data_IF_630984079937
#
_entry.id   IF_630984079937
#
_cell.length_a   1.000
_cell.length_b   1.000
_cell.length_c   1.000
_cell.angle_alpha   90.00
_cell.angle_beta   90.00
_cell.angle_gamma   90.00
#
_symmetry.space_group_name_H-M   'P 1'
#
loop_
_entity.id
_entity.type
_entity.pdbx_description
1 polymer ?
#
# COMPACT_ATOMS: atom_id res chain seq x y z
N UNK A 1 9.02 9.47 15.55
CA UNK A 1 8.71 8.09 15.39
C UNK A 1 9.71 8.06 14.07
N UNK A 2 9.58 8.17 12.71
CA UNK A 2 9.88 8.20 11.96
C UNK A 2 11.82 8.65 11.79
N UNK A 3 11.88 9.67 11.74
CA UNK A 3 13.40 10.02 12.25
C UNK A 3 14.25 8.88 13.06
N UNK A 4 13.69 8.56 14.03
CA UNK A 4 14.64 7.52 14.95
C UNK A 4 14.91 6.31 14.14
N UNK A 5 13.66 5.77 14.00
CA UNK A 5 13.98 4.74 12.64
C UNK A 5 14.79 4.87 11.77
N UNK A 6 15.20 5.60 11.03
CA UNK A 6 15.83 6.45 9.71
C UNK A 6 17.02 6.59 10.41
N UNK A 7 17.65 7.28 11.27
CA UNK A 7 18.75 7.28 12.30
C UNK A 7 19.18 5.82 12.71
N UNK A 8 18.52 4.83 13.22
CA UNK A 8 18.97 3.31 13.15
C UNK A 8 19.87 2.64 12.26
N UNK A 9 19.31 3.08 10.89
CA UNK A 9 19.41 2.42 10.02
C UNK A 9 20.64 2.97 9.22
N UNK A 10 20.78 4.40 9.09
CA UNK A 10 21.56 5.12 8.25
C UNK A 10 22.73 6.47 9.22
N UNK A 11 22.33 6.26 10.56
CA UNK A 11 23.10 7.15 11.20
C UNK A 11 22.80 8.57 10.88
N UNK A 12 23.46 9.45 11.70
CA UNK A 12 22.90 11.14 12.01
C UNK A 12 23.42 11.59 10.75
N UNK A 13 24.27 11.16 9.70
CA UNK A 13 24.24 12.15 8.43
C UNK A 13 23.56 12.03 7.48
N UNK A 14 22.70 11.65 7.11
CA UNK A 14 21.61 11.32 6.06
C UNK A 14 21.66 12.52 5.25
N UNK A 15 21.05 12.20 4.03
CA UNK A 15 20.52 12.80 3.01
C UNK A 15 19.13 13.85 3.52
N UNK A 16 19.23 14.84 3.55
CA UNK A 16 17.59 15.41 3.65
C UNK A 16 16.54 14.49 3.37
N UNK A 17 15.68 14.05 3.77
CA UNK A 17 14.25 13.19 2.78
C UNK A 17 13.03 13.98 3.71
N UNK A 18 12.45 13.14 2.99
CA UNK A 18 10.53 13.31 3.02
C UNK A 18 10.39 12.95 4.10
N UNK A 19 9.76 14.03 5.16
CA UNK A 19 9.29 13.49 6.83
C UNK A 19 7.50 13.77 6.49
N UNK A 20 6.96 14.57 5.57
CA UNK A 20 5.26 14.41 5.50
C UNK A 20 4.76 13.34 5.26
N UNK A 21 3.72 13.33 5.89
CA UNK A 21 3.13 11.71 5.27
C UNK A 21 2.64 11.70 4.78
N UNK A 22 2.37 10.46 3.42
CA UNK A 22 1.14 9.89 2.40
C UNK A 22 0.19 9.46 3.32
N UNK A 23 -1.09 10.00 3.13
CA UNK A 23 -2.08 9.97 3.70
C UNK A 23 -3.33 8.77 2.96
N UNK A 24 -3.63 8.08 3.82
CA UNK A 24 -4.63 7.20 3.30
C UNK A 24 -5.61 7.68 2.34
N UNK A 25 -6.05 7.19 1.30
CA UNK A 25 -7.09 8.23 0.36
C UNK A 25 -8.34 7.43 -0.21
N UNK A 26 -9.43 7.45 -0.39
CA UNK A 26 -10.39 6.91 -1.06
C UNK A 26 -10.04 8.20 -2.24
N UNK A 27 -10.40 6.49 -3.26
CA UNK A 27 -9.70 7.77 -4.67
C UNK A 27 -10.63 7.92 -5.89
N UNK A 28 -12.21 6.87 -5.23
CA UNK A 28 -13.00 7.16 -6.43
C UNK A 28 -13.67 5.82 -6.93
N UNK A 29 -14.33 5.51 -7.59
CA UNK A 29 -14.70 4.19 -8.27
C UNK A 29 -14.53 3.18 -9.15
N UNK A 30 -13.90 1.83 -8.86
CA UNK A 30 -13.55 0.77 -9.38
C UNK A 30 -14.00 1.16 -11.06
N UNK A 31 -15.20 0.93 -11.31
CA UNK A 31 -15.92 0.57 -12.57
C UNK A 31 -15.56 2.21 -13.46
N UNK A 32 -14.87 3.16 -13.03
CA UNK A 32 -14.98 3.98 -13.25
C UNK A 32 -13.09 4.65 -13.40
N UNK A 33 -12.05 3.52 -13.15
CA UNK A 33 -10.76 3.35 -13.77
C UNK A 33 -10.58 3.05 -15.09
N UNK A 34 -9.96 3.64 -15.79
CA UNK A 34 -9.65 3.37 -17.34
C UNK A 34 -8.17 4.07 -17.40
N UNK A 35 -7.32 3.23 -18.46
CA UNK A 35 -6.00 3.60 -18.49
C UNK A 35 -5.50 5.15 -19.13
N UNK A 36 -6.67 5.66 -19.79
CA UNK A 36 -6.16 7.18 -20.38
C UNK A 36 -6.32 8.17 -19.34
N UNK A 37 -6.89 8.10 -17.65
CA UNK A 37 -6.49 8.73 -16.90
C UNK A 37 -4.91 9.02 -16.42
N UNK A 38 -5.15 10.08 -16.00
CA UNK A 38 -3.06 10.28 -15.68
C UNK A 38 -3.38 10.62 -13.89
N UNK A 39 -4.45 10.28 -13.66
CA UNK A 39 -4.76 10.32 -11.92
C UNK A 39 -6.10 9.48 -11.68
N UNK A 40 -6.39 9.36 -10.54
CA UNK A 40 -7.43 8.88 -10.14
C UNK A 40 -8.81 9.87 -9.50
N UNK A 41 -10.47 9.53 -9.95
CA UNK A 41 -10.92 10.89 -10.38
C UNK A 41 -10.95 11.74 -8.89
N UNK A 42 -10.45 11.19 -7.61
CA UNK A 42 -11.09 11.89 -6.57
C UNK A 42 -9.46 11.66 -5.59
N UNK A 43 -8.77 12.16 -4.67
CA UNK A 43 -8.21 12.51 -3.90
C UNK A 43 -8.77 13.02 -2.53
N UNK A 44 -9.25 12.15 -1.99
CA UNK A 44 -10.15 12.71 -0.21
C UNK A 44 -9.71 11.86 0.38
N UNK A 45 -9.54 12.48 1.77
CA UNK A 45 -9.24 11.20 3.28
C UNK A 45 -10.62 10.26 3.61
N UNK A 46 -9.64 9.25 3.61
CA UNK A 46 -10.88 8.21 3.74
C UNK A 46 -12.23 8.18 4.57
N UNK A 47 -12.47 9.00 5.46
CA UNK A 47 -13.45 9.55 6.43
C UNK A 47 -14.29 10.61 5.40
N UNK A 48 -14.35 10.59 3.81
CA UNK A 48 -15.01 11.26 3.13
C UNK A 48 -15.19 10.04 2.25
N UNK A 49 -15.15 8.87 2.32
CA UNK A 49 -15.78 7.70 1.70
C UNK A 49 -17.38 8.10 1.35
N UNK A 50 -17.97 7.45 0.09
CA UNK A 50 -19.27 7.34 0.10
C UNK A 50 -19.74 6.34 0.61
N UNK A 51 -20.82 6.80 2.44
CA UNK A 51 -21.34 5.85 3.52
C UNK A 51 -22.04 4.91 2.79
N UNK A 52 -22.12 3.42 3.44
CA UNK A 52 -22.89 2.49 3.22
C UNK A 52 -21.86 1.70 2.03
N UNK A 53 -21.03 2.30 1.08
CA UNK A 53 -20.65 1.54 0.34
C UNK A 53 -19.25 0.65 0.19
N UNK A 54 -19.27 -0.43 -0.11
CA UNK A 54 -18.16 -1.16 0.05
C UNK A 54 -17.12 -0.61 -0.70
N UNK A 55 -15.50 -0.84 -0.42
CA UNK A 55 -14.51 -0.78 -0.73
C UNK A 55 -13.95 -1.41 -0.60
N UNK A 56 -12.76 -1.69 -1.94
CA UNK A 56 -11.48 -2.31 -2.08
C UNK A 56 -10.67 -1.66 -1.22
N UNK A 57 -9.74 -1.64 -0.23
CA UNK A 57 -8.72 -1.43 0.72
C UNK A 57 -7.45 -2.25 -0.33
N UNK A 58 -7.23 -1.21 -1.09
CA UNK A 58 -5.72 -1.53 -1.92
C UNK A 58 -4.67 -1.31 -0.79
N UNK A 59 -3.91 -2.54 -0.46
CA UNK A 59 -2.98 -2.02 0.67
C UNK A 59 -1.31 -2.14 -0.36
N UNK A 60 -0.76 -0.93 0.15
CA UNK A 60 0.72 -0.78 -0.75
C UNK A 60 1.60 -0.73 0.48
N UNK A 61 2.65 -0.90 0.03
CA UNK A 61 4.36 -0.90 0.70
C UNK A 61 4.30 0.54 1.31
N UNK A 62 5.22 1.32 0.65
CA UNK A 62 5.75 2.87 1.46
C UNK A 62 4.90 3.86 -0.05
N UNK A 63 5.18 5.19 0.53
CA UNK A 63 5.26 5.97 -0.51
C UNK A 63 6.64 5.84 -1.49
N UNK A 64 6.92 6.56 -2.23
CA UNK A 64 7.75 7.17 -3.26
C UNK A 64 7.57 8.51 -3.31
N UNK A 65 9.11 9.01 -4.39
CA UNK A 65 8.85 10.41 -4.93
C UNK A 65 7.89 10.77 -4.99
N UNK A 66 7.30 10.63 -6.43
CA UNK A 66 5.59 10.85 -7.25
C UNK A 66 5.01 11.07 -6.18
N UNK A 67 4.87 10.46 -4.79
CA UNK A 67 3.53 10.45 -4.19
C UNK A 67 3.23 11.85 -3.26
N UNK A 68 4.38 12.64 -3.31
CA UNK A 68 4.71 14.07 -2.48
C UNK A 68 4.86 15.35 -4.03
N UNK A 69 4.36 14.66 -4.80
CA UNK A 69 4.13 15.57 -6.30
C UNK A 69 3.12 16.35 -5.91
N UNK A 70 3.00 17.57 -5.69
CA UNK A 70 1.77 18.61 -4.79
C UNK A 70 1.36 17.99 -3.31
N UNK A 71 0.15 17.80 -3.40
CA UNK A 71 -0.74 17.30 -2.28
C UNK A 71 -0.15 16.03 -2.03
N UNK A 72 0.21 15.50 -0.41
CA UNK A 72 0.51 14.12 -0.72
C UNK A 72 -0.36 13.39 -0.89
N UNK A 73 -0.44 11.94 -1.82
CA UNK A 73 -1.13 10.75 -1.77
C UNK A 73 -0.49 9.28 -2.77
N UNK A 74 -1.27 8.29 -2.37
CA UNK A 74 -0.37 7.33 -2.71
C UNK A 74 -0.62 6.68 -4.37
N UNK A 75 0.10 5.99 -4.46
CA UNK A 75 0.32 6.01 -6.42
C UNK A 75 0.08 6.70 -6.77
N UNK A 76 0.82 7.79 -6.67
CA UNK A 76 0.89 9.27 -8.49
C UNK A 76 1.53 8.76 -9.12
N UNK A 77 2.25 7.56 -9.12
CA UNK A 77 3.48 6.77 -9.96
C UNK A 77 2.90 5.83 -10.95
N UNK A 78 3.79 5.24 -11.54
CA UNK A 78 3.36 3.89 -12.40
C UNK A 78 2.51 2.80 -11.64
N UNK A 79 2.79 2.66 -10.21
CA UNK A 79 2.07 2.01 -9.19
C UNK A 79 0.70 2.42 -9.31
N UNK A 80 0.26 3.63 -9.99
CA UNK A 80 -1.67 4.37 -9.92
C UNK A 80 -1.55 3.72 -11.29
N UNK A 81 -1.06 4.33 -12.04
CA UNK A 81 -1.53 4.19 -13.75
C UNK A 81 -1.35 2.44 -13.92
N UNK A 82 -0.81 1.27 -13.23
CA UNK A 82 -0.86 0.00 -13.89
C UNK A 82 -2.39 -0.56 -12.80
N UNK A 83 -2.44 -0.02 -11.17
CA UNK A 83 -3.91 0.20 -10.89
C UNK A 83 -5.04 0.33 -11.91
N UNK A 84 -4.67 1.88 -12.26
CA UNK A 84 -6.21 1.79 -13.00
C UNK A 84 -6.16 1.19 -14.08
N UNK A 85 -5.47 0.67 -15.07
CA UNK A 85 -5.22 -0.24 -15.40
C UNK A 85 -5.65 -1.46 -15.50
N UNK A 86 -5.50 -2.62 -14.72
CA UNK A 86 -5.51 -3.48 -14.28
C UNK A 86 -6.50 -3.82 -13.38
N UNK A 87 -6.88 -3.06 -12.56
CA UNK A 87 -7.31 -3.78 -10.82
C UNK A 87 -8.75 -4.40 -11.04
N UNK A 88 -9.68 -3.60 -11.87
CA UNK A 88 -10.57 -3.95 -12.64
C UNK A 88 -11.05 -5.40 -12.74
N UNK A 89 -9.81 -6.10 -13.59
CA UNK A 89 -9.98 -7.11 -14.07
C UNK A 89 -9.04 -8.56 -13.46
N UNK A 90 -8.70 -7.80 -12.14
CA UNK A 90 -8.10 -8.56 -11.29
C UNK A 90 -8.82 -8.97 -10.14
N UNK A 91 -10.34 -8.23 -9.93
CA UNK A 91 -11.11 -8.38 -8.73
C UNK A 91 -11.92 -9.99 -9.58
N UNK A 92 -12.24 -10.66 -8.79
CA UNK A 92 -12.89 -11.50 -9.33
C UNK A 92 -14.70 -11.51 -9.37
N UNK A 93 -14.78 -12.31 -10.61
CA UNK A 93 -16.34 -11.90 -11.23
C UNK A 93 -17.27 -11.89 -10.89
N UNK A 94 -17.25 -13.08 -9.42
CA UNK A 94 -18.45 -14.06 -8.75
C UNK A 94 -19.10 -13.78 -7.39
N UNK A 95 -18.71 -11.75 -7.03
CA UNK A 95 -19.35 -11.90 -6.19
C UNK A 95 -19.59 -9.81 -6.67
N UNK A 96 -20.84 -8.96 -6.70
CA UNK A 96 -21.11 -7.80 -6.45
C UNK A 96 -19.45 -7.05 -6.04
N UNK A 97 -18.53 -6.71 -7.05
CA UNK A 97 -17.52 -5.95 -6.79
C UNK A 97 -18.02 -4.70 -6.23
N UNK A 98 -16.75 -4.60 -4.62
CA UNK A 98 -17.08 -3.17 -4.14
C UNK A 98 -16.53 -2.24 -5.50
N UNK A 99 -17.72 -1.45 -5.24
CA UNK A 99 -17.18 -0.05 -5.96
C UNK A 99 -16.80 1.03 -5.85
N UNK A 100 -16.28 1.00 -4.66
CA UNK A 100 -14.97 2.01 -3.95
C UNK A 100 -13.71 1.85 -4.31
N UNK A 101 -12.45 2.64 -4.16
CA UNK A 101 -11.19 2.62 -4.06
C UNK A 101 -10.57 3.15 -3.05
N UNK A 102 -10.08 1.97 -1.86
CA UNK A 102 -9.43 2.98 -0.85
C UNK A 102 -7.90 2.64 -1.56
N UNK A 103 -6.64 3.64 -1.13
CA UNK A 103 -5.63 3.03 -1.14
C UNK A 103 -4.68 3.54 0.54
N UNK A 104 -4.37 2.43 0.89
CA UNK A 104 -3.64 2.67 2.07
C UNK A 104 -2.00 2.00 2.13
N UNK A 105 -0.95 2.73 2.56
CA UNK A 105 0.01 2.01 2.78
C UNK A 105 0.02 1.86 4.11
N UNK A 106 1.10 0.62 4.19
CA UNK A 106 1.47 0.33 5.08
C UNK A 106 2.74 1.27 5.83
N UNK A 107 3.40 1.42 5.93
CA UNK A 107 3.81 2.55 5.84
C UNK A 107 3.42 4.19 5.28
N UNK A 108 3.18 5.32 5.94
CA UNK A 108 2.71 6.32 5.46
C UNK A 108 4.29 7.45 5.11
N UNK A 109 5.10 6.66 5.63
CA UNK A 109 6.89 7.83 5.27
C UNK A 109 7.44 7.06 4.35
N UNK A 110 8.47 7.97 3.61
CA UNK A 110 8.98 7.39 2.36
C UNK A 110 10.11 6.47 2.88
N UNK A 111 9.98 5.16 2.90
CA UNK A 111 10.99 4.00 3.23
C UNK A 111 12.09 4.21 2.57
N UNK A 112 12.46 4.78 1.12
CA UNK A 112 13.09 4.50 0.36
C UNK A 112 13.93 5.69 0.52
N UNK A 113 13.82 7.14 0.97
CA UNK A 113 14.33 8.11 1.60
C UNK A 113 15.04 9.09 0.74
N UNK A 114 14.00 9.01 -0.59
CA UNK A 114 14.18 10.27 -1.64
C UNK A 114 15.11 9.38 -2.89
N UNK A 115 15.92 8.01 -2.52
CA UNK A 115 16.62 7.69 -3.47
C UNK A 115 15.87 5.77 -4.42
N UNK A 116 17.09 5.43 -4.60
CA UNK A 116 16.24 4.21 -5.28
C UNK A 116 16.12 2.98 -4.06
N UNK A 117 15.16 2.31 -4.47
CA UNK A 117 14.72 1.32 -3.92
C UNK A 117 15.66 0.35 -3.60
N UNK A 118 16.14 -0.07 -3.67
CA UNK A 118 17.44 -0.79 -3.44
C UNK A 118 18.30 -0.32 -2.08
N UNK A 119 18.09 0.80 -2.04
CA UNK A 119 19.42 1.48 -0.91
C UNK A 119 18.75 1.71 0.23
N UNK A 120 17.70 1.60 0.51
CA UNK A 120 17.63 1.85 2.06
C UNK A 120 16.10 1.29 2.67
N UNK A 121 14.94 1.20 1.41
CA UNK A 121 13.53 1.12 1.56
C UNK A 121 13.18 -0.02 2.99
N UNK A 122 13.75 -1.38 2.50
CA UNK A 122 13.76 -2.39 2.95
C UNK A 122 13.85 -2.45 4.72
N UNK A 123 15.38 -1.88 5.02
CA UNK A 123 15.95 -1.65 6.08
C UNK A 123 14.91 -0.28 7.25
N UNK A 124 14.61 0.46 6.11
CA UNK A 124 14.35 1.61 6.87
C UNK A 124 12.42 1.50 7.01
N UNK A 125 12.02 0.43 5.94
CA UNK A 125 10.77 -0.19 6.68
C UNK A 125 10.60 -0.94 7.71
N UNK A 126 11.58 -2.32 7.87
CA UNK A 126 11.73 -2.93 8.94
C UNK A 126 12.06 -2.39 10.08
N UNK A 127 12.64 -1.41 10.43
CA UNK A 127 13.33 -0.69 11.36
C UNK A 127 12.00 0.22 11.77
N UNK A 128 11.18 1.42 11.07
CA UNK A 128 9.99 1.70 11.70
C UNK A 128 8.81 0.84 11.55
N UNK A 129 8.52 -0.22 11.13
CA UNK A 129 7.84 -1.55 11.36
C UNK A 129 7.72 -2.22 12.80
N UNK A 130 9.71 -2.38 12.93
CA UNK A 130 9.83 -2.83 14.42
C UNK A 130 9.13 -1.60 15.79
N UNK A 131 9.40 -0.48 15.47
CA UNK A 131 9.38 0.86 15.94
C UNK A 131 8.11 1.54 16.20
N UNK A 132 7.48 1.94 15.11
CA UNK A 132 5.95 2.28 15.13
C UNK A 132 4.79 2.20 14.31
N UNK A 133 5.41 1.73 13.09
CA UNK A 133 4.73 2.11 12.36
C UNK A 133 3.55 0.36 12.05
N UNK A 134 3.55 -0.75 12.66
CA UNK A 134 2.59 -1.76 12.86
C UNK A 134 1.57 -1.38 13.38
N UNK A 135 1.91 -0.57 14.56
CA UNK A 135 0.49 -0.77 15.52
C UNK A 135 0.12 0.63 14.85
N UNK A 136 0.58 1.75 14.18
CA UNK A 136 -0.04 2.47 13.47
C UNK A 136 -0.85 2.38 12.13
N UNK A 137 -0.29 1.45 11.23
CA UNK A 137 -0.83 0.72 10.27
C UNK A 137 -2.06 -0.20 11.01
N UNK A 138 -1.78 -0.88 12.12
CA UNK A 138 -3.77 -1.92 13.09
C UNK A 138 -4.57 -1.14 12.94
N UNK A 139 -3.82 -0.09 13.99
CA UNK A 139 -4.82 1.42 13.70
C UNK A 139 -5.61 1.59 12.69
N UNK A 140 -4.43 2.38 12.08
CA UNK A 140 -5.72 2.78 10.37
C UNK A 140 -6.51 1.92 9.51
N UNK A 141 -5.95 0.93 10.17
CA UNK A 141 -6.47 -0.39 9.27
C UNK A 141 -8.30 -0.36 10.09
N UNK A 142 -8.17 -0.75 11.03
CA UNK A 142 -9.28 -0.52 12.17
C UNK A 142 -9.98 0.34 11.94
N UNK A 143 -9.71 1.74 11.58
CA UNK A 143 -10.24 2.89 11.45
C UNK A 143 -11.28 2.79 10.12
N UNK A 144 -10.96 2.21 9.31
CA UNK A 144 -10.83 2.64 7.60
C UNK A 144 -11.86 1.06 7.55
N UNK A 145 -11.68 -0.25 8.06
CA UNK A 145 -12.23 -1.22 7.73
C UNK A 145 -13.79 -1.36 7.96
N UNK A 146 -14.74 -1.30 6.97
CA UNK A 146 -16.33 -1.30 7.17
C UNK A 146 -16.51 -2.71 6.63
N UNK A 147 -17.88 -3.28 7.21
CA UNK A 147 -18.47 -4.39 6.71
C UNK A 147 -18.81 -4.29 4.97
N UNK A 148 -18.47 -5.51 4.47
CA UNK A 148 -18.24 -5.84 2.93
C UNK A 148 -17.14 -5.24 2.54
N UNK A 149 -16.34 -4.40 3.15
CA UNK A 149 -15.32 -4.13 2.57
C UNK A 149 -13.70 -4.89 1.95
N UNK A 150 -13.37 -5.31 0.73
CA UNK A 150 -12.56 -6.23 0.59
C UNK A 150 -11.02 -5.47 0.66
N UNK A 151 -10.22 -6.47 1.57
CA UNK A 151 -8.82 -6.30 1.86
C UNK A 151 -7.60 -6.70 0.92
N UNK A 152 -7.06 -5.85 0.66
CA UNK A 152 -6.21 -6.86 -0.45
C UNK A 152 -4.77 -6.12 -0.61
N UNK A 153 -3.67 -7.32 -0.25
CA UNK A 153 -1.92 -6.90 0.05
C UNK A 153 -1.83 -6.96 -1.17
N UNK A 154 -1.19 -5.98 -1.45
CA UNK A 154 -0.34 -5.86 -3.12
C UNK A 154 1.42 -5.69 -2.48
N UNK A 155 1.42 -5.64 -1.27
CA UNK A 155 2.97 -5.11 -0.94
C UNK A 155 3.86 -6.23 -1.46
N UNK A 156 5.43 -4.79 -1.84
CA UNK A 156 6.07 -6.11 -2.38
C UNK A 156 6.47 -7.42 -1.05
N UNK A 157 7.77 -8.04 -1.87
CA UNK A 157 8.56 -9.49 -0.95
C UNK A 157 9.60 -8.29 0.05
N UNK A 158 10.10 -7.31 -0.71
CA UNK A 158 11.37 -6.90 -0.44
C UNK A 158 12.65 -7.06 -1.41
N UNK A 159 13.46 -6.56 -1.15
CA UNK A 159 14.39 -7.00 -2.14
C UNK A 159 15.92 -7.73 -1.94
N UNK A 160 15.77 -7.88 -0.01
CA UNK A 160 16.93 -8.37 0.09
C UNK A 160 16.47 -9.82 0.13
N UNK A 161 17.19 -10.73 -0.14
CA UNK A 161 17.10 -11.83 0.41
C UNK A 161 17.29 -12.50 1.98
N UNK A 162 17.90 -12.07 2.61
CA UNK A 162 18.31 -12.19 3.67
C UNK A 162 16.81 -11.52 4.86
N UNK A 163 16.30 -10.59 4.43
CA UNK A 163 14.86 -10.09 4.66
C UNK A 163 13.35 -11.39 5.24
N UNK A 164 14.07 -12.26 6.25
CA UNK A 164 13.46 -13.23 6.82
C UNK A 164 12.33 -12.16 8.25
N UNK A 165 11.24 -12.40 7.91
CA UNK A 165 10.18 -12.27 7.34
C UNK A 165 10.01 -11.60 5.96
N UNK A 166 9.77 -11.80 4.99
CA UNK A 166 9.43 -10.83 3.95
C UNK A 166 8.45 -9.54 4.08
N UNK A 167 8.49 -8.84 3.70
CA UNK A 167 7.69 -7.20 3.64
C UNK A 167 6.10 -7.14 3.87
N UNK A 168 5.53 -8.38 2.73
CA UNK A 168 4.68 -8.61 2.82
C UNK A 168 4.06 -9.24 3.66
N UNK A 169 4.07 -10.28 3.74
CA UNK A 169 4.29 -11.07 5.23
C UNK A 169 3.74 -10.39 6.70
N UNK A 170 4.78 -9.68 6.94
CA UNK A 170 4.91 -8.76 8.18
C UNK A 170 3.37 -7.74 8.29
N UNK A 171 3.16 -7.63 6.74
CA UNK A 171 2.14 -6.64 6.75
C UNK A 171 0.84 -7.39 6.59
N UNK A 172 0.52 -9.00 5.87
CA UNK A 172 -0.21 -9.80 6.33
C UNK A 172 -0.59 -9.95 7.96
N UNK A 173 0.54 -10.60 8.62
CA UNK A 173 0.53 -11.01 9.98
C UNK A 173 -0.47 -9.86 10.64
N UNK A 174 -0.46 -8.36 10.80
CA UNK A 174 -0.66 -7.17 11.03
C UNK A 174 -2.30 -7.06 10.61
N UNK A 175 -2.29 -7.58 9.30
CA UNK A 175 -3.83 -7.46 8.31
C UNK A 175 -4.50 -8.56 8.97
N UNK A 176 -4.08 -10.03 9.50
CA UNK A 176 -4.67 -10.88 10.32
C UNK A 176 -4.85 -10.37 11.73
N UNK A 177 -4.34 -9.07 12.58
CA UNK A 177 -4.72 -9.11 13.92
C UNK A 177 -5.72 -8.43 14.09
N UNK A 178 -6.34 -7.57 12.96
CA UNK A 178 -7.48 -6.69 12.34
C UNK A 178 -8.80 -7.61 12.16
N UNK A 179 -7.98 -8.90 11.30
CA UNK A 179 -9.39 -9.68 10.62
C UNK A 179 -8.72 -10.90 10.66
N UNK A 180 -9.14 -11.88 11.43
CA UNK A 180 -8.99 -12.90 11.67
C UNK A 180 -8.15 -14.37 10.18
N UNK A 181 -9.34 -13.82 9.19
CA UNK A 181 -8.75 -14.23 7.57
C UNK A 181 -7.78 -13.67 6.96
N UNK A 182 -7.15 -12.79 7.53
CA UNK A 182 -6.09 -11.82 6.65
C UNK A 182 -6.97 -11.14 5.74
N UNK A 183 -5.81 -10.70 4.46
CA UNK A 183 -6.09 -10.37 3.10
C UNK A 183 -7.03 -11.29 2.20
N UNK A 184 -8.36 -10.82 1.74
CA UNK A 184 -9.37 -11.65 0.75
C UNK A 184 -8.58 -11.76 -0.14
N UNK A 185 -6.98 -11.21 -1.14
CA UNK A 185 -6.76 -11.23 -1.91
C UNK A 185 -5.51 -10.77 -1.66
N UNK A 186 -4.12 -11.38 -2.58
CA UNK A 186 -2.61 -11.21 -2.11
C UNK A 186 -2.27 -11.28 -3.41
N UNK A 187 -1.76 -9.96 -4.39
CA UNK A 187 -1.59 -9.84 -5.16
C UNK A 187 0.10 -9.61 -5.28
N UNK A 188 0.26 -9.56 -6.11
CA UNK A 188 1.90 -8.93 -6.92
C UNK A 188 1.60 -7.62 -6.67
N UNK A 189 2.92 -6.64 -6.33
CA UNK A 189 2.97 -5.19 -6.17
C UNK A 189 2.60 -4.95 -7.54
N UNK A 190 1.66 -3.64 -7.32
CA UNK A 190 0.65 -3.49 -8.68
C UNK A 190 1.77 -2.73 -9.60
N UNK A 191 3.01 -2.07 -9.47
CA UNK A 191 4.28 -2.08 -10.47
C UNK A 191 4.45 -3.15 -11.41
N UNK A 192 4.48 -4.56 -10.98
CA UNK A 192 4.56 -5.46 -11.80
C UNK A 192 3.65 -6.16 -12.99
N UNK A 193 2.91 -5.16 -12.44
CA UNK A 193 1.34 -5.77 -13.34
C UNK A 193 1.39 -5.51 -14.65
N UNK A 194 2.63 -4.94 -15.18
CA UNK A 194 2.51 -5.10 -16.89
C UNK A 194 3.15 -6.47 -17.36
N UNK A 195 3.44 -7.70 -16.36
CA UNK A 195 3.74 -8.70 -16.66
C UNK A 195 2.13 -9.89 -16.43
N UNK A 196 1.28 -10.20 -17.88
CA UNK A 196 0.38 -11.17 -17.28
C UNK A 196 0.48 -11.77 -16.68
N UNK A 197 1.89 -13.10 -16.43
CA UNK A 197 2.18 -13.76 -15.43
C UNK A 197 2.03 -13.05 -13.79
N UNK A 198 2.53 -11.97 -13.94
CA UNK A 198 2.26 -11.21 -12.22
C UNK A 198 0.92 -10.82 -12.05
N UNK A 199 0.03 -10.58 -12.95
CA UNK A 199 -1.17 -10.20 -12.52
C UNK A 199 -1.80 -11.61 -12.33
N UNK A 200 -1.92 -12.63 -12.90
CA UNK A 200 -2.51 -14.40 -13.08
C UNK A 200 -2.08 -14.53 -11.31
N UNK A 201 -0.51 -14.32 -10.56
CA UNK A 201 -0.16 -14.69 -9.56
C UNK A 201 -1.06 -14.01 -8.41
N UNK A 202 -0.93 -14.72 -7.29
CA UNK A 202 -1.09 -14.46 -6.01
C UNK A 202 -0.05 -15.46 -5.21
N UNK A 203 0.41 -14.65 -4.56
CA UNK A 203 1.49 -14.77 -3.50
C UNK A 203 0.74 -15.38 -1.93
N UNK A 204 1.37 -16.86 -1.82
CA UNK A 204 1.06 -17.56 -0.83
C UNK A 204 1.91 -17.05 0.97
N UNK A 205 1.03 -17.47 1.76
CA UNK A 205 2.08 -16.95 2.72
C UNK A 205 2.50 -18.08 3.54
N UNK A 206 3.65 -17.90 4.27
CA UNK A 206 4.24 -19.27 4.67
C UNK A 206 3.08 -19.61 6.03
N UNK A 207 3.41 -20.72 5.96
CA UNK A 207 2.99 -21.62 7.23
C UNK A 207 4.00 -21.31 7.97
#
# INVERSE_FOLDING_TARGET
MFITAVTAVVGKNTQPFQTVLCPDQYVGRILKLTKEQIDFEKRVSVNNRPANQPCVILILESPHIMEFNGQPGPAKGPTGKRIREHLQNLLPNNAPIPKGLILLNAIQNQCSLGVTTKTYRDKVFLSAWDSYAREDFIQRLKNVLQVGDLVVNACTKGNDPKNHPELRQLVECAIRSVRANGSDYRFCHPVSWYSEQNRKSSWKVSK
#
